data_IF_111751755774
#
_entry.id   IF_111751755774
#
_cell.length_a   1.000
_cell.length_b   1.000
_cell.length_c   1.000
_cell.angle_alpha   90.00
_cell.angle_beta   90.00
_cell.angle_gamma   90.00
#
_symmetry.space_group_name_H-M   'P 1'
#
loop_
_entity.id
_entity.type
_entity.pdbx_description
1 polymer ?
#
# COMPACT_ATOMS: atom_id res chain seq x y z
N UNK A 1 35.32 22.04 1.11
CA UNK A 1 34.83 23.12 1.66
C UNK A 1 33.15 23.72 1.61
N UNK A 2 31.82 22.75 1.77
CA UNK A 2 30.64 23.51 1.59
C UNK A 2 30.31 24.81 1.84
N UNK A 3 30.33 25.51 1.22
CA UNK A 3 29.34 26.83 1.44
C UNK A 3 28.13 27.17 1.85
N UNK A 4 27.81 27.00 3.73
CA UNK A 4 26.64 26.99 4.14
C UNK A 4 26.28 28.21 3.60
N UNK A 5 24.94 28.44 2.53
CA UNK A 5 24.75 29.78 2.62
C UNK A 5 23.13 29.51 3.46
N UNK A 6 23.21 30.81 4.44
CA UNK A 6 22.48 30.93 5.41
C UNK A 6 20.79 30.91 4.89
N UNK A 7 19.94 30.00 4.73
CA UNK A 7 18.99 29.45 4.29
C UNK A 7 18.36 29.02 5.26
N UNK A 8 17.44 29.50 5.98
CA UNK A 8 16.02 29.36 6.85
C UNK A 8 16.13 27.65 7.02
N UNK A 9 17.08 26.75 8.14
CA UNK A 9 16.40 25.55 8.25
C UNK A 9 15.46 25.51 8.98
N UNK A 10 14.63 24.91 8.60
CA UNK A 10 13.26 24.28 8.74
C UNK A 10 13.17 23.40 9.76
N UNK A 11 12.26 22.90 10.85
CA UNK A 11 11.88 21.83 10.67
C UNK A 11 11.77 20.80 10.02
N UNK A 12 11.01 21.00 8.80
CA UNK A 12 10.38 20.40 8.11
C UNK A 12 12.40 19.79 7.08
N UNK A 13 13.07 20.77 6.48
CA UNK A 13 14.37 20.37 6.21
C UNK A 13 15.00 19.38 7.20
N UNK A 14 14.59 19.40 8.63
CA UNK A 14 15.61 18.48 9.01
C UNK A 14 15.26 17.36 8.61
N UNK A 15 13.61 16.72 8.95
CA UNK A 15 12.92 15.92 9.41
C UNK A 15 13.14 14.99 7.68
N UNK A 16 13.40 15.72 6.72
CA UNK A 16 13.30 15.30 5.32
C UNK A 16 14.72 14.63 5.50
N UNK A 17 15.64 15.83 6.13
CA UNK A 17 17.05 15.03 5.84
C UNK A 17 17.17 13.58 6.94
N UNK A 18 16.75 13.85 8.01
CA UNK A 18 16.42 12.64 8.97
C UNK A 18 16.57 11.13 8.30
N UNK A 19 15.06 11.18 7.43
CA UNK A 19 14.34 10.00 7.01
C UNK A 19 15.49 10.03 5.56
N UNK A 20 15.96 10.54 4.96
CA UNK A 20 16.99 10.47 3.93
C UNK A 20 18.07 9.52 4.44
N UNK A 21 18.58 10.20 5.58
CA UNK A 21 19.58 9.43 5.97
C UNK A 21 19.67 7.88 6.56
N UNK A 22 18.19 7.84 7.33
CA UNK A 22 17.60 6.42 7.15
C UNK A 22 17.95 5.60 6.32
N UNK A 23 17.23 6.15 5.59
CA UNK A 23 16.74 5.32 3.96
C UNK A 23 18.48 4.72 3.60
N UNK A 24 19.33 5.99 3.80
CA UNK A 24 20.86 5.79 3.07
C UNK A 24 21.26 4.64 3.80
N UNK A 25 21.53 4.47 4.98
CA UNK A 25 21.38 3.42 6.11
C UNK A 25 21.03 2.19 5.64
N UNK A 26 20.02 2.03 5.52
CA UNK A 26 18.98 0.94 5.27
C UNK A 26 19.58 0.15 3.91
N UNK A 27 20.14 0.97 2.65
CA UNK A 27 20.32 0.49 1.43
C UNK A 27 21.54 0.18 1.44
N UNK A 28 22.24 0.87 2.20
CA UNK A 28 23.75 0.48 2.54
C UNK A 28 24.12 -0.66 3.59
N UNK A 29 23.26 -0.79 4.08
CA UNK A 29 23.64 -2.15 4.92
C UNK A 29 22.79 -3.47 3.97
N UNK A 30 21.78 -3.02 3.38
CA UNK A 30 21.44 -4.25 2.70
C UNK A 30 22.40 -4.79 1.28
N UNK A 31 23.29 -3.40 1.01
CA UNK A 31 24.04 -3.93 -0.15
C UNK A 31 25.60 -4.36 0.28
N UNK A 32 25.52 -3.89 1.76
CA UNK A 32 26.84 -4.62 2.06
C UNK A 32 26.53 -6.52 2.72
N UNK A 33 24.98 -6.69 2.41
CA UNK A 33 24.59 -7.79 2.67
C UNK A 33 24.95 -8.59 1.55
N UNK A 34 24.88 -7.94 -0.13
CA UNK A 34 25.19 -8.83 -1.20
C UNK A 34 26.45 -9.26 -1.25
N UNK A 35 26.94 -8.36 -0.25
CA UNK A 35 28.90 -9.17 -0.32
C UNK A 35 28.94 -10.09 0.51
N UNK A 36 27.90 -10.26 1.43
CA UNK A 36 28.15 -11.62 2.14
C UNK A 36 27.65 -12.50 1.70
N UNK A 37 26.74 -12.42 0.35
CA UNK A 37 26.10 -13.49 0.00
C UNK A 37 27.33 -14.22 -0.81
N UNK A 38 27.97 -13.31 -1.91
CA UNK A 38 28.75 -13.35 -2.94
C UNK A 38 30.04 -14.19 -2.22
N UNK A 39 30.17 -13.85 -0.93
CA UNK A 39 31.58 -14.06 -0.33
C UNK A 39 32.18 -15.27 0.40
N UNK A 40 32.78 -16.00 -0.52
CA UNK A 40 33.29 -17.14 0.39
C UNK A 40 34.24 -17.03 1.20
N UNK A 41 34.82 -15.41 1.64
CA UNK A 41 35.86 -15.49 2.98
C UNK A 41 35.33 -14.43 4.48
N UNK A 42 35.22 -15.82 5.04
CA UNK A 42 34.90 -15.61 6.41
C UNK A 42 35.02 -14.20 7.10
N UNK A 43 36.76 -13.70 6.65
CA UNK A 43 37.23 -12.51 7.64
C UNK A 43 36.45 -11.20 6.74
N UNK A 44 36.00 -11.79 5.35
CA UNK A 44 35.42 -10.44 4.95
C UNK A 44 33.94 -10.27 5.37
N UNK A 45 33.23 -11.41 5.14
CA UNK A 45 31.88 -11.29 5.92
C UNK A 45 32.00 -11.16 6.94
N UNK A 46 32.41 -11.45 8.06
CA UNK A 46 32.23 -10.54 9.11
C UNK A 46 32.51 -9.39 8.93
N UNK A 47 33.66 -8.43 8.37
CA UNK A 47 33.79 -6.97 8.11
C UNK A 47 32.29 -6.85 7.94
N UNK A 48 31.95 -7.35 6.77
CA UNK A 48 30.47 -6.25 6.07
C UNK A 48 29.28 -6.73 7.28
N UNK A 49 29.55 -7.54 8.40
CA UNK A 49 28.43 -8.07 8.79
C UNK A 49 28.47 -6.67 10.35
N UNK A 50 29.67 -6.60 10.83
CA UNK A 50 29.78 -5.68 11.79
C UNK A 50 29.07 -4.12 10.60
N UNK A 51 29.89 -3.78 9.66
CA UNK A 51 29.56 -2.96 8.92
C UNK A 51 27.47 -2.72 8.95
N UNK A 52 26.98 -3.81 8.57
CA UNK A 52 25.56 -3.98 8.61
C UNK A 52 25.03 -3.25 10.16
N UNK A 53 25.37 -4.21 11.07
CA UNK A 53 25.33 -3.68 12.37
C UNK A 53 25.28 -2.31 12.32
N UNK A 54 26.19 -1.42 12.15
CA UNK A 54 26.27 0.13 12.21
C UNK A 54 25.03 0.91 11.64
N UNK A 55 25.21 0.41 9.91
CA UNK A 55 24.04 1.04 9.40
C UNK A 55 22.54 0.98 10.21
N UNK A 56 22.32 -0.61 10.54
CA UNK A 56 21.13 -0.54 11.06
C UNK A 56 20.74 0.22 12.30
N UNK A 57 21.68 0.40 12.99
CA UNK A 57 21.79 1.36 14.45
C UNK A 57 21.42 2.38 14.46
N UNK A 58 22.33 3.35 12.88
CA UNK A 58 21.88 4.33 12.56
C UNK A 58 20.79 4.69 12.17
N UNK A 59 20.79 3.78 11.32
CA UNK A 59 18.84 3.78 10.80
C UNK A 59 18.20 3.83 11.66
N UNK A 60 17.91 2.72 12.83
CA UNK A 60 17.22 2.53 14.15
C UNK A 60 17.06 3.89 14.63
N UNK A 61 18.76 4.73 14.71
CA UNK A 61 18.48 6.13 15.34
C UNK A 61 17.66 7.32 14.94
N UNK A 62 18.15 6.91 13.44
CA UNK A 62 17.10 8.18 12.85
C UNK A 62 16.20 8.02 12.73
N UNK A 63 15.31 7.16 12.68
CA UNK A 63 13.94 6.38 12.77
C UNK A 63 12.85 6.79 13.76
N UNK A 64 13.93 7.03 15.05
CA UNK A 64 13.22 7.34 16.69
C UNK A 64 13.02 8.63 16.54
N UNK A 65 14.07 9.69 16.00
CA UNK A 65 14.32 10.62 15.81
C UNK A 65 12.97 11.17 15.04
N UNK A 66 12.43 10.59 14.02
CA UNK A 66 11.73 11.29 13.20
C UNK A 66 10.31 10.94 13.71
N UNK A 67 10.05 9.49 14.23
CA UNK A 67 8.72 9.09 14.91
C UNK A 67 8.36 9.92 16.10
N UNK A 68 10.05 10.73 17.28
CA UNK A 68 9.59 11.41 18.43
C UNK A 68 9.03 13.10 17.87
N UNK A 69 9.74 13.52 16.62
CA UNK A 69 9.10 14.70 16.13
C UNK A 69 8.02 14.99 15.59
N UNK A 70 7.45 13.41 15.14
CA UNK A 70 5.91 12.97 14.56
C UNK A 70 5.16 13.36 15.69
N UNK A 71 5.43 12.29 17.25
CA UNK A 71 4.64 12.51 17.90
C UNK A 71 4.08 14.14 18.58
N UNK A 72 5.23 14.74 18.47
CA UNK A 72 5.37 15.87 19.15
C UNK A 72 4.62 16.59 18.36
N UNK A 73 4.68 16.91 17.02
CA UNK A 73 3.76 17.74 16.19
C UNK A 73 2.11 17.32 15.93
N UNK A 74 2.04 16.30 16.06
CA UNK A 74 0.51 15.72 16.52
C UNK A 74 -0.36 16.27 17.77
N UNK A 75 0.54 16.06 18.78
CA UNK A 75 0.85 16.42 20.02
C UNK A 75 0.07 18.23 20.35
N UNK A 76 1.11 19.02 19.55
CA UNK A 76 0.90 20.27 19.32
C UNK A 76 -0.19 20.67 18.14
N UNK A 77 -0.37 19.99 17.17
CA UNK A 77 -1.86 19.99 16.23
C UNK A 77 -2.97 19.80 16.96
N UNK A 78 -3.28 19.09 17.89
CA UNK A 78 -4.20 18.07 18.59
C UNK A 78 -4.44 19.47 19.80
N UNK A 79 -3.64 19.78 20.64
CA UNK A 79 -3.54 20.98 21.60
C UNK A 79 -3.90 22.47 20.87
N UNK A 80 -3.51 22.71 20.18
CA UNK A 80 -4.16 23.80 19.07
C UNK A 80 -5.18 23.48 18.55
N UNK A 81 -6.13 22.43 18.29
CA UNK A 81 -7.25 22.39 16.96
C UNK A 81 -7.90 22.01 17.58
N UNK A 82 -7.97 21.26 18.91
CA UNK A 82 -8.79 20.21 20.01
C UNK A 82 -9.63 19.15 18.81
N UNK A 83 -8.67 19.20 18.11
CA UNK A 83 -9.06 18.05 17.49
C UNK A 83 -7.98 16.56 17.15
N UNK A 84 -8.34 15.37 17.58
CA UNK A 84 -7.25 14.17 18.06
C UNK A 84 -6.85 13.85 16.03
N UNK A 85 -6.38 14.28 15.52
CA UNK A 85 -5.54 13.45 14.39
C UNK A 85 -4.94 12.09 14.23
N UNK A 86 -5.97 11.37 13.84
CA UNK A 86 -5.38 9.99 14.11
C UNK A 86 -4.62 9.58 12.09
N UNK A 87 -3.77 10.73 12.25
CA UNK A 87 -2.94 10.17 10.79
C UNK A 87 -1.78 9.27 11.03
N UNK A 88 -1.87 8.60 9.98
CA UNK A 88 -0.99 7.20 9.77
C UNK A 88 -0.31 6.58 10.74
N UNK A 89 -1.58 6.15 12.12
CA UNK A 89 -1.79 5.53 12.88
C UNK A 89 -1.25 4.47 12.39
N UNK A 90 -0.31 3.76 12.24
CA UNK A 90 0.15 2.79 12.49
C UNK A 90 0.44 2.53 13.88
N UNK A 91 -1.05 1.96 14.52
CA UNK A 91 -1.25 2.06 16.20
C UNK A 91 0.24 2.37 17.00
N UNK A 92 0.44 2.56 18.15
CA UNK A 92 1.76 3.50 18.14
C UNK A 92 2.26 2.05 18.58
N UNK A 93 1.47 1.24 19.03
CA UNK A 93 1.69 -0.11 19.74
C UNK A 93 2.89 -0.83 18.02
N UNK A 94 2.43 -0.83 16.94
CA UNK A 94 3.07 -1.15 15.60
C UNK A 94 4.36 -0.10 15.70
N UNK A 95 4.57 1.07 16.26
CA UNK A 95 5.99 1.55 16.08
C UNK A 95 6.49 0.91 17.30
N UNK A 96 6.42 0.96 18.74
CA UNK A 96 6.64 0.44 19.63
C UNK A 96 6.97 -1.41 18.82
N UNK A 97 5.99 -1.49 18.45
CA UNK A 97 6.69 -3.64 18.37
C UNK A 97 8.10 -3.24 17.17
N UNK A 98 7.83 -2.32 16.13
CA UNK A 98 8.82 -2.32 15.18
C UNK A 98 10.13 -1.88 15.70
N UNK A 99 10.43 -0.57 16.73
CA UNK A 99 11.85 -0.36 17.62
C UNK A 99 11.96 -1.64 17.98
N UNK A 100 11.28 -2.73 19.05
CA UNK A 100 11.38 -3.28 19.83
C UNK A 100 13.05 -4.42 18.75
N UNK A 101 11.69 -5.00 17.87
CA UNK A 101 12.29 -6.32 16.92
C UNK A 101 13.36 -5.65 16.02
N UNK A 102 13.63 -4.21 15.75
CA UNK A 102 15.01 -3.49 15.08
C UNK A 102 16.10 -3.57 15.99
N UNK A 103 16.02 -3.59 17.65
CA UNK A 103 16.92 -3.12 18.39
C UNK A 103 16.93 -4.88 18.94
N UNK A 104 16.22 -5.55 18.53
CA UNK A 104 16.57 -6.88 18.90
C UNK A 104 17.50 -8.07 17.94
N UNK A 105 17.33 -7.61 16.66
CA UNK A 105 17.57 -7.64 15.57
C UNK A 105 18.80 -7.38 15.56
N UNK A 106 19.50 -6.28 15.69
CA UNK A 106 20.91 -5.17 14.99
C UNK A 106 21.44 -6.17 16.73
N UNK A 107 20.85 -6.35 17.80
CA UNK A 107 21.84 -6.87 18.92
C UNK A 107 22.28 -8.40 18.58
N UNK A 108 21.27 -9.44 18.35
CA UNK A 108 21.20 -10.61 18.24
C UNK A 108 21.81 -10.74 16.79
N UNK A 109 21.97 -9.82 16.00
CA UNK A 109 22.68 -9.72 14.56
C UNK A 109 24.11 -9.89 14.64
N UNK A 110 24.69 -8.70 15.59
CA UNK A 110 25.67 -8.07 15.61
C UNK A 110 26.41 -9.27 16.34
N UNK A 111 26.07 -10.01 17.54
CA UNK A 111 26.94 -11.10 18.29
C UNK A 111 27.19 -12.47 17.32
N UNK A 112 25.92 -13.20 16.66
CA UNK A 112 26.06 -13.46 15.25
C UNK A 112 26.89 -13.47 14.60
N UNK A 113 27.16 -11.89 13.81
CA UNK A 113 28.46 -11.82 13.13
C UNK A 113 29.51 -12.14 13.47
N UNK A 114 29.76 -12.98 14.63
CA UNK A 114 30.96 -13.37 15.32
C UNK A 114 31.32 -14.64 14.71
N UNK A 115 30.15 -14.93 14.46
CA UNK A 115 30.60 -16.51 13.99
C UNK A 115 29.39 -17.12 13.44
N UNK A 116 29.03 -16.39 12.30
CA UNK A 116 27.69 -16.89 10.90
C UNK A 116 27.87 -14.88 10.38
N UNK A 117 28.56 -14.87 10.05
CA UNK A 117 27.78 -13.84 9.08
C UNK A 117 26.58 -13.51 8.51
N UNK A 118 26.63 -15.16 7.49
CA UNK A 118 25.65 -15.64 6.66
C UNK A 118 24.64 -15.26 7.03
N UNK A 119 24.49 -16.20 8.66
CA UNK A 119 23.23 -15.88 9.57
C UNK A 119 22.38 -14.41 10.26
N UNK A 120 23.55 -13.88 10.69
CA UNK A 120 23.42 -12.51 11.16
C UNK A 120 23.30 -11.61 10.07
N UNK A 121 23.04 -11.79 8.50
CA UNK A 121 22.50 -11.13 7.70
C UNK A 121 20.99 -10.93 7.96
N UNK A 122 20.47 -12.09 7.97
CA UNK A 122 19.23 -12.45 7.96
C UNK A 122 17.99 -11.88 9.14
N UNK A 123 19.33 -11.67 10.11
CA UNK A 123 18.48 -10.65 11.47
C UNK A 123 18.29 -9.39 11.56
N UNK A 124 19.20 -8.91 10.14
CA UNK A 124 19.27 -7.44 10.57
C UNK A 124 18.09 -6.47 9.70
N UNK A 125 17.60 -5.60 9.98
CA UNK A 125 16.39 -4.46 9.23
C UNK A 125 16.35 -4.70 7.99
N UNK A 126 17.09 -4.99 7.09
CA UNK A 126 16.63 -5.23 5.76
C UNK A 126 17.15 -6.85 5.51
N UNK A 127 16.24 -7.48 5.40
CA UNK A 127 15.35 -8.83 4.88
C UNK A 127 14.84 -8.64 3.26
N UNK A 128 14.75 -9.44 2.82
CA UNK A 128 14.15 -9.77 1.49
C UNK A 128 12.87 -9.47 0.75
N UNK A 129 12.14 -9.39 0.55
CA UNK A 129 10.54 -9.43 0.52
C UNK A 129 10.15 -10.28 -0.34
N UNK A 130 11.10 -11.07 -1.16
CA UNK A 130 10.60 -12.44 -1.42
C UNK A 130 10.00 -13.73 -0.46
N UNK A 131 10.02 -13.15 1.00
CA UNK A 131 9.70 -14.11 1.84
C UNK A 131 8.55 -13.34 2.42
N UNK A 132 7.80 -12.14 1.78
CA UNK A 132 6.20 -11.98 1.97
C UNK A 132 5.29 -13.30 1.10
N UNK A 133 4.27 -13.32 1.74
CA UNK A 133 3.59 -14.41 1.46
C UNK A 133 2.53 -13.44 0.42
N UNK A 134 2.58 -14.30 -0.98
CA UNK A 134 1.58 -14.35 -2.23
C UNK A 134 0.10 -14.07 -1.65
N UNK A 135 -0.61 -13.12 -2.10
CA UNK A 135 -2.04 -13.47 -1.93
C UNK A 135 -2.70 -13.53 -2.55
N UNK A 136 -2.43 -13.35 -3.89
CA UNK A 136 -3.38 -13.75 -4.79
C UNK A 136 -3.01 -15.13 -5.62
N UNK A 137 -3.26 -16.34 -5.81
CA UNK A 137 -3.39 -17.28 -6.94
C UNK A 137 -3.27 -16.61 -8.25
N UNK A 138 -2.50 -17.65 -9.10
CA UNK A 138 -2.45 -16.93 -10.60
C UNK A 138 -3.81 -16.66 -11.14
N UNK A 139 -5.27 -17.36 -10.78
CA UNK A 139 -6.47 -17.45 -11.27
C UNK A 139 -7.05 -16.36 -10.72
N UNK A 140 -6.72 -16.36 -9.12
CA UNK A 140 -7.09 -15.18 -8.51
C UNK A 140 -7.12 -13.51 -9.35
N UNK A 141 -5.63 -13.68 -9.72
CA UNK A 141 -5.06 -12.15 -10.23
C UNK A 141 -5.96 -12.48 -11.73
N UNK A 142 -5.58 -13.06 -12.77
CA UNK A 142 -6.38 -13.07 -13.63
C UNK A 142 -7.67 -12.56 -13.55
N UNK A 143 -8.44 -12.84 -12.49
CA UNK A 143 -10.10 -12.61 -12.36
C UNK A 143 -9.81 -10.96 -12.13
N UNK A 144 -9.07 -10.73 -10.95
CA UNK A 144 -8.40 -9.07 -10.71
C UNK A 144 -8.51 -8.46 -11.60
N UNK A 145 -7.49 -8.71 -12.56
CA UNK A 145 -7.15 -7.94 -13.58
C UNK A 145 -8.12 -7.76 -14.86
N UNK A 146 -9.05 -9.04 -15.29
CA UNK A 146 -10.30 -9.21 -15.80
C UNK A 146 -11.29 -7.79 -15.28
N UNK A 147 -11.19 -8.03 -14.12
CA UNK A 147 -12.31 -6.85 -12.72
C UNK A 147 -11.81 -5.33 -13.79
N UNK A 148 -10.88 -5.56 -13.89
CA UNK A 148 -10.25 -3.76 -14.00
C UNK A 148 -10.17 -3.61 -14.89
N UNK A 149 -9.89 -4.14 -16.59
CA UNK A 149 -10.39 -3.97 -17.63
C UNK A 149 -12.20 -3.97 -17.71
N UNK A 150 -12.64 -4.32 -17.04
CA UNK A 150 -13.82 -4.18 -17.70
C UNK A 150 -15.08 -2.84 -16.73
N UNK A 151 -13.83 -3.03 -15.95
CA UNK A 151 -14.61 -1.68 -14.69
C UNK A 151 -13.77 -0.35 -15.71
N UNK A 152 -13.34 -0.51 -16.19
CA UNK A 152 -12.53 0.40 -16.94
C UNK A 152 -13.20 1.18 -18.35
N UNK A 153 -13.75 -0.60 -19.08
CA UNK A 153 -14.42 -0.31 -20.19
C UNK A 153 -16.07 0.20 -19.99
N UNK A 154 -16.68 -0.31 -18.43
CA UNK A 154 -18.12 0.07 -18.31
C UNK A 154 -17.66 1.70 -17.93
N UNK A 155 -16.26 2.22 -17.27
CA UNK A 155 -16.29 3.73 -16.48
C UNK A 155 -16.57 4.76 -17.96
N UNK A 156 -15.78 4.40 -19.00
CA UNK A 156 -15.97 4.91 -20.48
C UNK A 156 -16.82 5.26 -20.97
N UNK A 157 -17.51 3.91 -21.39
CA UNK A 157 -19.12 3.66 -21.94
C UNK A 157 -19.80 4.74 -21.37
N UNK A 158 -19.97 4.89 -19.85
CA UNK A 158 -21.06 5.78 -19.17
C UNK A 158 -19.95 7.53 -19.07
N UNK A 159 -18.93 7.41 -19.94
CA UNK A 159 -18.22 8.95 -19.17
C UNK A 159 -18.42 9.14 -17.70
N UNK A 160 -18.16 8.52 -16.69
CA UNK A 160 -17.77 8.16 -15.48
C UNK A 160 -15.76 8.37 -15.02
N UNK A 161 -15.82 9.33 -14.89
CA UNK A 161 -14.13 9.71 -14.47
C UNK A 161 -13.73 8.93 -13.03
N UNK A 162 -12.21 8.52 -13.02
CA UNK A 162 -11.91 7.59 -11.98
C UNK A 162 -10.53 7.70 -12.08
N UNK A 163 -9.83 7.33 -10.94
CA UNK A 163 -8.07 7.16 -11.02
C UNK A 163 -8.32 5.71 -9.93
N UNK A 164 -6.77 5.33 -10.25
CA UNK A 164 -6.42 3.98 -9.72
C UNK A 164 -6.01 5.17 -8.20
N UNK A 165 -5.83 4.71 -6.95
CA UNK A 165 -5.60 4.97 -6.20
C UNK A 165 -4.59 3.84 -5.07
N UNK A 166 -4.47 4.33 -3.86
CA UNK A 166 -4.00 3.84 -2.64
C UNK A 166 -2.40 2.32 -2.86
N UNK A 167 -2.86 1.84 -2.93
CA UNK A 167 -2.13 0.81 -2.78
C UNK A 167 -1.63 0.16 -4.50
N UNK A 168 -2.76 0.50 -4.97
CA UNK A 168 -2.99 0.25 -7.08
C UNK A 168 -1.74 1.40 -7.48
N UNK A 169 -1.85 2.77 -7.16
CA UNK A 169 -0.83 3.33 -7.75
C UNK A 169 0.50 3.10 -7.22
N UNK A 170 1.22 2.48 -6.22
CA UNK A 170 2.34 2.44 -5.59
C UNK A 170 2.63 0.64 -6.59
N UNK A 171 1.95 -0.40 -6.38
CA UNK A 171 1.73 -1.55 -7.36
C UNK A 171 2.23 -0.79 -8.65
N UNK A 172 0.90 -0.12 -9.25
CA UNK A 172 1.34 -0.05 -11.16
C UNK A 172 2.80 0.81 -11.15
N UNK A 173 3.57 1.41 -9.88
CA UNK A 173 4.89 1.95 -10.21
C UNK A 173 5.82 0.98 -10.12
N UNK A 174 5.52 0.36 -9.00
CA UNK A 174 6.88 -0.36 -8.39
C UNK A 174 7.02 -1.76 -9.00
N UNK A 175 5.48 -2.30 -9.11
CA UNK A 175 5.94 -3.74 -9.56
C UNK A 175 4.84 -4.04 -11.10
N UNK A 176 4.87 -2.72 -11.65
CA UNK A 176 3.72 -2.99 -13.03
C UNK A 176 2.68 -3.78 -12.95
N UNK A 177 2.29 -3.92 -12.22
CA UNK A 177 1.19 -5.07 -11.65
C UNK A 177 0.38 -4.43 -10.13
N UNK A 178 -0.20 -5.42 -9.60
CA UNK A 178 -0.72 -5.79 -8.45
C UNK A 178 -0.08 -5.83 -7.10
N UNK A 179 0.58 -4.83 -6.10
CA UNK A 179 1.90 -5.50 -5.59
C UNK A 179 1.19 -7.06 -4.67
N UNK A 180 2.35 -7.78 -4.41
CA UNK A 180 2.48 -9.38 -4.45
C UNK A 180 1.42 -10.00 -3.20
N UNK A 181 1.83 -9.14 -2.32
CA UNK A 181 1.19 -8.85 -1.34
C UNK A 181 -0.10 -8.25 -0.73
N UNK A 182 -0.89 -7.71 -2.05
CA UNK A 182 -1.90 -7.21 -2.28
C UNK A 182 -3.13 -8.11 -2.42
N UNK A 183 -4.55 -7.94 -2.28
CA UNK A 183 -5.45 -9.08 -2.54
C UNK A 183 -6.84 -8.62 -3.55
N UNK A 184 -6.46 -6.72 -3.76
CA UNK A 184 -7.43 -6.15 -4.52
C UNK A 184 -7.03 -4.82 -5.42
N UNK A 185 -7.82 -4.27 -6.03
CA UNK A 185 -7.59 -2.89 -6.66
C UNK A 185 -8.42 -1.81 -6.52
N UNK A 186 -7.95 -0.31 -5.88
CA UNK A 186 -8.33 0.62 -5.60
C UNK A 186 -8.67 1.92 -6.34
N UNK A 187 -9.83 2.28 -6.53
CA UNK A 187 -10.43 3.33 -7.47
C UNK A 187 -11.46 4.41 -6.89
N UNK A 188 -10.75 5.60 -7.31
CA UNK A 188 -11.26 6.77 -6.79
C UNK A 188 -11.92 7.59 -8.10
N UNK A 189 -13.71 7.32 -7.06
CA UNK A 189 -14.54 7.92 -8.48
C UNK A 189 -14.91 9.36 -8.08
N UNK A 190 -14.91 10.27 -9.50
CA UNK A 190 -14.86 11.93 -9.38
C UNK A 190 -16.45 11.97 -8.70
N UNK A 191 -16.06 12.86 -7.72
CA UNK A 191 -17.25 13.63 -6.84
C UNK A 191 -18.39 13.80 -7.17
N UNK A 192 -18.39 14.45 -9.05
CA UNK A 192 -19.42 14.35 -9.86
C UNK A 192 -20.00 13.01 -10.33
N UNK A 193 -19.65 11.87 -10.38
CA UNK A 193 -20.08 10.81 -10.89
C UNK A 193 -20.74 9.81 -9.99
N UNK A 194 -20.54 10.57 -8.69
CA UNK A 194 -21.15 9.13 -7.38
C UNK A 194 -22.44 8.79 -7.49
N UNK A 195 -23.56 10.25 -8.39
CA UNK A 195 -24.93 9.73 -8.02
C UNK A 195 -25.19 9.09 -9.22
N UNK A 196 -24.50 9.39 -10.29
CA UNK A 196 -24.44 8.61 -11.91
C UNK A 196 -24.73 7.04 -11.65
N UNK A 197 -23.12 6.92 -11.15
CA UNK A 197 -22.96 5.33 -11.00
C UNK A 197 -23.87 4.58 -10.15
N UNK A 198 -24.36 5.29 -9.09
CA UNK A 198 -25.52 4.89 -8.53
C UNK A 198 -26.76 4.90 -8.81
N UNK A 199 -27.11 5.48 -9.73
CA UNK A 199 -28.48 5.39 -10.41
C UNK A 199 -28.13 4.28 -11.52
N UNK A 200 -27.02 3.98 -12.12
CA UNK A 200 -26.43 2.78 -13.28
C UNK A 200 -26.41 1.14 -11.69
N UNK A 201 -26.00 1.11 -10.92
CA UNK A 201 -26.03 0.10 -10.29
C UNK A 201 -27.41 -0.16 -9.84
N UNK A 202 -28.09 0.98 -9.34
CA UNK A 202 -29.78 1.13 -8.60
C UNK A 202 -30.57 0.33 -9.69
N UNK A 203 -30.46 0.47 -11.32
CA UNK A 203 -31.33 -0.32 -12.26
C UNK A 203 -30.68 -1.46 -12.79
N UNK A 204 -29.46 -1.94 -12.40
CA UNK A 204 -29.17 -3.01 -12.85
C UNK A 204 -28.19 -2.36 -14.04
N UNK A 205 -28.22 -1.64 -14.61
CA UNK A 205 -27.19 -1.90 -15.66
C UNK A 205 -25.82 -1.74 -15.45
N UNK A 206 -25.03 -1.88 -14.19
CA UNK A 206 -23.86 -1.99 -13.78
C UNK A 206 -23.57 -3.66 -13.76
N UNK A 207 -24.68 -4.66 -13.42
CA UNK A 207 -24.66 -6.21 -13.24
C UNK A 207 -24.68 -6.42 -14.79
N UNK A 208 -25.43 -5.96 -15.21
CA UNK A 208 -25.83 -6.46 -17.00
C UNK A 208 -25.30 -6.06 -17.90
N UNK A 209 -24.52 -5.11 -17.49
CA UNK A 209 -23.14 -5.14 -18.81
C UNK A 209 -21.54 -5.37 -17.90
N UNK A 210 -21.49 -5.72 -17.08
CA UNK A 210 -19.83 -6.33 -16.57
C UNK A 210 -20.40 -7.62 -16.22
N UNK A 211 -21.42 -8.06 -15.76
CA UNK A 211 -21.87 -9.63 -15.40
C UNK A 211 -20.85 -9.60 -13.96
N UNK A 212 -20.72 -8.36 -13.24
CA UNK A 212 -19.99 -8.30 -11.96
C UNK A 212 -20.73 -8.29 -10.99
N UNK A 213 -20.99 -8.85 -9.63
CA UNK A 213 -21.79 -8.23 -8.77
C UNK A 213 -20.97 -6.85 -7.86
N UNK A 214 -22.02 -6.26 -7.05
CA UNK A 214 -21.81 -4.94 -6.59
C UNK A 214 -22.34 -4.76 -5.01
N UNK A 215 -21.64 -4.63 -3.76
CA UNK A 215 -22.22 -4.38 -2.93
C UNK A 215 -21.82 -3.18 -2.61
N UNK A 216 -22.62 -2.01 -1.67
CA UNK A 216 -22.21 -1.06 -0.99
C UNK A 216 -21.66 -1.04 0.33
N UNK A 217 -20.76 -0.10 0.84
CA UNK A 217 -19.65 -0.52 1.50
C UNK A 217 -20.11 0.73 2.44
N UNK A 218 -20.91 0.70 3.94
CA UNK A 218 -21.16 1.57 4.68
C UNK A 218 -19.65 2.64 5.31
N UNK A 219 -18.68 1.56 5.74
CA UNK A 219 -17.88 2.33 6.76
C UNK A 219 -16.93 2.91 5.28
N UNK A 220 -16.43 2.26 4.05
CA UNK A 220 -15.65 2.71 3.20
C UNK A 220 -16.19 4.21 2.06
N UNK A 221 -17.39 3.95 2.31
CA UNK A 221 -18.38 4.98 1.77
C UNK A 221 -18.37 4.76 0.08
N UNK A 222 -18.26 3.65 -0.36
CA UNK A 222 -18.13 3.14 -1.99
C UNK A 222 -18.70 1.83 -2.16
N UNK A 223 -18.13 1.18 -3.37
CA UNK A 223 -18.65 -0.21 -3.79
C UNK A 223 -17.49 -1.40 -3.47
N UNK A 224 -17.80 -2.06 -3.54
CA UNK A 224 -16.91 -3.34 -4.17
C UNK A 224 -17.59 -4.09 -4.97
N UNK A 225 -16.95 -4.14 -6.36
CA UNK A 225 -17.33 -5.46 -7.53
C UNK A 225 -16.83 -6.46 -7.64
N UNK A 226 -17.05 -7.24 -7.67
CA UNK A 226 -16.27 -8.94 -7.83
C UNK A 226 -17.45 -9.90 -8.73
N UNK A 227 -16.36 -10.95 -8.73
CA UNK A 227 -17.37 -11.94 -9.13
C UNK A 227 -18.20 -12.65 -8.36
N UNK A 228 -19.42 -12.81 -9.07
CA UNK A 228 -20.71 -13.67 -8.75
C UNK A 228 -19.63 -15.38 -7.41
N UNK A 229 -19.37 -15.97 -8.45
CA UNK A 229 -18.45 -17.21 -8.16
C UNK A 229 -17.13 -17.23 -7.25
N UNK A 230 -16.73 -15.88 -7.04
CA UNK A 230 -15.37 -15.77 -6.04
C UNK A 230 -15.85 -16.24 -4.38
N UNK A 231 -15.37 -16.89 -3.71
CA UNK A 231 -15.28 -16.76 -2.11
C UNK A 231 -15.39 -16.04 -1.53
N UNK A 232 -16.68 -15.91 -0.93
CA UNK A 232 -17.06 -14.33 0.35
C UNK A 232 -15.82 -14.41 1.28
N UNK A 233 -15.63 -13.21 1.47
CA UNK A 233 -14.63 -12.89 2.55
C UNK A 233 -15.42 -13.15 4.08
N UNK A 234 -14.61 -12.62 5.06
CA UNK A 234 -15.20 -12.48 6.50
C UNK A 234 -15.79 -11.12 6.88
N UNK A 235 -16.00 -10.86 8.04
CA UNK A 235 -16.68 -9.73 8.76
C UNK A 235 -17.07 -9.19 8.06
N UNK A 236 -16.93 -7.56 7.97
CA UNK A 236 -17.20 -6.51 7.20
C UNK A 236 -17.65 -7.08 5.62
N UNK A 237 -16.71 -8.04 4.93
CA UNK A 237 -16.35 -8.26 4.20
C UNK A 237 -17.39 -10.05 3.93
N UNK A 238 -18.11 -10.01 4.26
CA UNK A 238 -18.78 -11.36 4.46
C UNK A 238 -20.09 -11.80 2.99
N UNK A 239 -20.07 -10.21 2.37
CA UNK A 239 -21.28 -10.39 1.15
C UNK A 239 -20.18 -10.29 0.11
N UNK A 240 -18.83 -10.05 -0.05
CA UNK A 240 -18.19 -9.58 -1.25
C UNK A 240 -17.03 -10.52 -1.19
N UNK A 241 -17.10 -10.55 -2.99
CA UNK A 241 -16.22 -12.22 -3.29
C UNK A 241 -14.66 -11.28 -3.67
N UNK A 242 -13.54 -12.47 -3.44
CA UNK A 242 -12.41 -12.35 -2.99
C UNK A 242 -11.88 -12.65 -4.37
N UNK A 243 -10.93 -12.29 -5.35
CA UNK A 243 -10.49 -10.30 -5.05
C UNK A 243 -11.43 -9.63 -5.38
N UNK A 244 -11.40 -8.38 -5.02
CA UNK A 244 -12.91 -7.44 -5.52
C UNK A 244 -11.91 -6.05 -6.06
N UNK A 245 -12.85 -5.27 -6.27
CA UNK A 245 -12.33 -4.14 -6.76
C UNK A 245 -12.78 -2.82 -5.63
N UNK A 246 -12.47 -1.80 -5.19
CA UNK A 246 -12.55 -1.08 -4.16
C UNK A 246 -13.65 0.25 -5.47
N UNK A 247 -14.18 0.94 -5.63
CA UNK A 247 -14.58 2.17 -6.05
C UNK A 247 -15.59 3.24 -5.04
N UNK A 248 -13.96 3.82 -4.54
CA UNK A 248 -14.51 4.77 -3.52
C UNK A 248 -15.27 6.06 -3.81
N UNK A 249 -15.96 6.30 -3.04
CA UNK A 249 -16.49 7.86 -3.87
C UNK A 249 -15.88 8.92 -2.77
N UNK A 250 -15.67 9.69 -3.72
CA UNK A 250 -14.86 10.82 -3.51
C UNK A 250 -15.56 12.16 -3.27
N UNK A 251 -15.18 13.45 -2.62
CA UNK A 251 -15.75 14.49 -2.39
C UNK A 251 -14.83 15.83 -3.25
N UNK A 252 -15.24 16.82 -3.46
CA UNK A 252 -14.14 18.20 -3.62
C UNK A 252 -13.75 18.55 -2.20
N UNK A 253 -12.72 19.12 -1.46
CA UNK A 253 -12.36 19.86 -0.34
C UNK A 253 -11.84 20.96 -1.26
N UNK A 254 -12.88 22.09 -1.10
CA UNK A 254 -12.73 23.59 -1.86
C UNK A 254 -11.13 24.51 -0.92
N UNK A 255 -11.41 24.10 0.20
CA UNK A 255 -10.52 24.53 1.48
C UNK A 255 -9.31 24.33 1.46
N UNK A 256 -8.95 22.99 1.14
CA UNK A 256 -7.77 22.37 0.75
C UNK A 256 -7.44 22.83 -0.50
N UNK A 257 -8.20 22.26 -1.42
CA UNK A 257 -8.06 22.48 -2.87
C UNK A 257 -7.51 20.70 -3.05
N UNK A 258 -8.26 19.98 -2.74
CA UNK A 258 -8.10 18.31 -2.88
C UNK A 258 -9.39 17.70 -3.02
N UNK A 259 -8.84 16.43 -3.80
CA UNK A 259 -9.85 15.18 -4.05
C UNK A 259 -9.89 14.04 -2.71
N UNK A 260 -10.89 13.96 -1.78
CA UNK A 260 -10.79 13.31 -0.75
C UNK A 260 -11.89 12.34 -0.33
N UNK A 261 -11.86 11.10 0.30
CA UNK A 261 -12.98 10.26 0.19
C UNK A 261 -13.95 10.76 0.98
N UNK A 262 -15.33 10.73 0.56
CA UNK A 262 -16.30 10.89 0.99
C UNK A 262 -16.96 10.82 2.55
N UNK A 263 -16.48 9.30 2.50
CA UNK A 263 -16.56 8.55 4.51
C UNK A 263 -15.76 9.36 4.69
N UNK A 264 -16.51 9.76 6.36
CA UNK A 264 -15.51 10.70 6.74
C UNK A 264 -14.96 9.59 7.86
N UNK A 265 -15.50 8.57 8.00
CA UNK A 265 -14.99 7.55 9.37
C UNK A 265 -13.57 6.77 8.68
N UNK A 266 -13.67 6.50 6.71
CA UNK A 266 -12.04 6.11 5.90
C UNK A 266 -11.97 7.21 5.98
N UNK A 267 -11.77 8.44 5.41
CA UNK A 267 -11.34 9.26 5.49
C UNK A 267 -10.27 10.51 6.94
N UNK A 268 -11.03 9.75 8.01
CA UNK A 268 -10.03 10.04 9.20
C UNK A 268 -8.98 8.75 9.43
N UNK A 269 -9.31 7.95 8.82
CA UNK A 269 -7.96 6.57 8.79
C UNK A 269 -7.05 6.62 7.64
N UNK A 270 -7.37 7.28 6.71
CA UNK A 270 -6.74 7.39 5.35
C UNK A 270 -6.32 9.05 4.72
N UNK A 271 -5.96 9.79 6.08
CA UNK A 271 -5.90 11.41 6.10
C UNK A 271 -5.08 11.78 5.03
N UNK A 272 -3.89 11.01 4.72
CA UNK A 272 -2.85 11.32 3.49
C UNK A 272 -3.32 10.69 2.35
N UNK A 273 -4.44 10.00 1.59
CA UNK A 273 -4.92 9.62 0.66
C UNK A 273 -6.07 10.41 0.59
N UNK A 274 -5.20 11.49 -0.62
CA UNK A 274 -6.03 12.45 -1.40
C UNK A 274 -5.17 12.63 -2.55
N UNK A 275 -6.28 13.01 -3.30
CA UNK A 275 -5.40 13.89 -4.70
C UNK A 275 -5.29 15.38 -5.21
N UNK A 276 -4.50 16.24 -5.33
CA UNK A 276 -4.52 17.14 -5.38
C UNK A 276 -5.28 17.89 -6.68
N UNK A 277 -6.10 18.71 -6.78
CA UNK A 277 -6.61 19.28 -8.34
C UNK A 277 -6.17 18.88 -9.45
N UNK A 278 -4.39 19.53 -9.69
CA UNK A 278 -3.70 18.62 -10.54
C UNK A 278 -3.33 17.54 -10.67
N UNK A 279 -2.77 17.03 -9.80
CA UNK A 279 -2.58 15.90 -9.96
C UNK A 279 -4.11 15.17 -10.16
N UNK A 280 -5.05 15.47 -10.05
CA UNK A 280 -6.32 14.57 -10.67
C UNK A 280 -6.88 14.88 -12.14
N UNK A 281 -6.51 16.20 -12.34
CA UNK A 281 -6.26 16.94 -13.97
C UNK A 281 -5.44 16.41 -14.97
N UNK A 282 -4.19 15.96 -14.20
CA UNK A 282 -3.50 15.23 -15.26
C UNK A 282 -3.95 13.84 -15.33
N UNK A 283 -4.15 13.69 -15.90
CA UNK A 283 -4.72 11.91 -16.00
C UNK A 283 -3.68 11.39 -17.05
N UNK A 284 -3.38 10.68 -16.59
CA UNK A 284 -2.56 9.23 -17.89
C UNK A 284 -3.12 7.37 -17.35
N UNK A 285 -2.85 6.78 -18.78
CA UNK A 285 -3.02 5.15 -18.44
C UNK A 285 -1.84 4.59 -17.47
N UNK A 286 -1.98 4.22 -16.43
CA UNK A 286 -1.17 3.19 -15.62
C UNK A 286 -1.21 1.77 -15.51
N UNK A 287 -0.06 1.42 -15.82
CA UNK A 287 0.12 -0.33 -16.36
C UNK A 287 -0.31 -0.87 -15.36
N UNK A 288 -1.32 -1.62 -15.23
CA UNK A 288 -1.30 -2.96 -14.06
C UNK A 288 -1.02 -4.24 -14.42
N UNK A 289 -0.23 -4.92 -14.59
CA UNK A 289 -0.09 -6.26 -15.17
C UNK A 289 -0.74 -6.12 -16.54
N UNK A 290 -1.40 -7.06 -16.94
CA UNK A 290 -1.97 -6.76 -18.47
C UNK A 290 -3.11 -5.63 -18.80
N UNK A 291 -3.09 -5.40 -18.07
CA UNK A 291 -4.38 -3.97 -18.10
C UNK A 291 -3.91 -2.90 -18.13
N UNK A 292 -4.20 -1.61 -18.79
CA UNK A 292 -4.47 -0.10 -18.48
C UNK A 292 -5.49 0.32 -17.72
N UNK A 293 -5.16 1.15 -16.58
CA UNK A 293 -6.18 1.80 -15.92
C UNK A 293 -5.65 3.03 -16.07
N UNK A 294 -7.00 3.97 -15.58
CA UNK A 294 -7.19 5.83 -15.28
C UNK A 294 -6.31 5.73 -14.13
N UNK A 295 -5.61 6.36 -14.03
CA UNK A 295 -4.49 6.99 -12.82
C UNK A 295 -4.14 8.64 -12.95
N UNK A 296 -2.96 8.95 -12.42
CA UNK A 296 -2.26 10.52 -12.44
C UNK A 296 -0.75 10.10 -12.73
N UNK A 297 -0.73 11.04 -13.85
CA UNK A 297 0.87 11.16 -14.45
C UNK A 297 1.92 11.54 -13.75
N UNK A 298 2.16 12.03 -12.85
CA UNK A 298 2.64 12.26 -11.58
C UNK A 298 2.69 11.53 -10.01
N UNK A 299 2.56 10.14 -9.83
CA UNK A 299 2.40 9.86 -9.12
C UNK A 299 3.41 9.33 -7.66
N UNK A 300 4.49 10.09 -7.68
CA UNK A 300 5.71 10.18 -6.94
C UNK A 300 5.01 11.36 -5.65
N UNK A 301 5.05 12.43 -5.74
CA UNK A 301 4.56 13.18 -4.78
C UNK A 301 3.27 12.36 -3.97
N UNK A 302 2.27 12.06 -4.65
CA UNK A 302 1.10 10.96 -4.02
C UNK A 302 1.86 9.84 -3.37
N UNK A 303 2.39 8.81 -3.61
CA UNK A 303 2.91 7.87 -3.36
C UNK A 303 3.83 8.15 -1.83
N UNK A 304 4.76 9.15 -2.30
CA UNK A 304 5.74 9.67 -0.87
C UNK A 304 4.18 10.23 0.06
N UNK A 305 3.37 10.75 -0.31
CA UNK A 305 2.52 11.61 0.95
C UNK A 305 1.38 10.18 1.79
N UNK A 306 1.51 9.39 0.82
CA UNK A 306 0.79 8.21 1.63
C UNK A 306 1.48 6.89 1.93
N UNK A 307 2.52 6.70 1.33
CA UNK A 307 3.59 5.56 2.38
C UNK A 307 4.74 6.35 2.69
N UNK A 308 5.23 7.27 2.72
CA UNK A 308 6.59 7.40 2.95
C UNK A 308 7.53 7.98 1.82
N UNK A 309 8.62 8.34 1.90
CA UNK A 309 9.81 8.53 0.47
C UNK A 309 10.51 6.94 0.30
N UNK A 310 10.13 6.14 1.23
CA UNK A 310 10.69 4.69 1.05
C UNK A 310 10.31 3.81 0.90
N UNK A 311 9.00 3.67 0.27
CA UNK A 311 7.59 3.56 -0.56
C UNK A 311 8.17 2.37 -1.92
N UNK A 312 8.98 3.27 -2.80
CA UNK A 312 9.59 2.37 -3.42
C UNK A 312 10.62 1.38 -3.56
N UNK A 313 11.37 1.50 -2.42
CA UNK A 313 12.43 0.21 -1.80
C UNK A 313 12.19 -0.86 -0.98
N UNK A 314 11.03 -0.04 -0.39
CA UNK A 314 10.74 -0.94 0.85
C UNK A 314 9.20 -1.52 0.75
N UNK A 315 9.16 -2.95 1.66
CA UNK A 315 7.90 -3.24 1.79
C UNK A 315 7.17 -3.15 3.09
N UNK A 316 6.11 -2.76 3.73
CA UNK A 316 5.73 -2.96 5.22
C UNK A 316 4.40 -3.95 5.07
N UNK A 317 4.99 -5.47 5.76
CA UNK A 317 4.04 -6.70 5.91
C UNK A 317 2.87 -5.53 6.59
N UNK A 318 1.41 -5.90 5.38
CA UNK A 318 0.10 -5.63 6.28
C UNK A 318 -0.85 -6.56 6.77
N UNK A 319 -1.93 -6.16 7.22
CA UNK A 319 -3.19 -7.08 7.76
C UNK A 319 -3.63 -7.20 6.55
N UNK A 320 -4.35 -8.56 6.41
CA UNK A 320 -5.19 -9.02 5.57
C UNK A 320 -6.15 -7.96 5.48
N UNK A 321 -7.00 -7.95 4.21
CA UNK A 321 -8.37 -6.70 3.99
C UNK A 321 -9.38 -7.69 5.39
N UNK A 322 -9.65 -9.03 4.84
CA UNK A 322 -10.62 -10.26 5.47
C UNK A 322 -10.55 -10.07 7.09
N UNK A 323 -8.86 -9.86 7.78
CA UNK A 323 -8.51 -9.83 9.04
C UNK A 323 -8.67 -8.55 9.75
N UNK A 324 -8.57 -7.51 8.87
CA UNK A 324 -8.69 -6.15 9.10
C UNK A 324 -10.20 -6.29 9.57
N UNK A 325 -10.93 -6.52 8.02
CA UNK A 325 -12.72 -6.11 8.56
C UNK A 325 -13.25 -6.94 9.41
N UNK A 326 -12.54 -8.02 10.19
CA UNK A 326 -13.41 -8.86 11.24
C UNK A 326 -12.90 -8.22 12.34
N UNK A 327 -11.21 -7.88 12.58
CA UNK A 327 -10.99 -6.97 13.30
C UNK A 327 -11.81 -5.53 13.53
N UNK A 328 -12.16 -5.13 12.39
CA UNK A 328 -12.75 -3.25 12.75
C UNK A 328 -14.70 -3.54 13.29
N UNK A 329 -15.22 -5.10 12.61
CA UNK A 329 -16.18 -5.24 13.33
C UNK A 329 -16.47 -5.84 14.74
N UNK A 330 -15.22 -6.44 15.28
CA UNK A 330 -15.05 -6.79 16.72
C UNK A 330 -14.09 -6.00 17.32
N UNK A 331 -13.93 -5.08 17.75
CA UNK A 331 -12.76 -3.66 18.15
C UNK A 331 -12.18 -4.43 19.65
N UNK A 332 -13.49 -4.60 20.71
CA UNK A 332 -13.37 -5.29 21.70
C UNK A 332 -12.65 -6.61 21.92
N UNK A 333 -12.45 -7.29 20.92
CA UNK A 333 -11.75 -9.07 21.14
C UNK A 333 -10.64 -8.54 21.18
N UNK A 334 -9.90 -8.12 22.22
CA UNK A 334 -8.44 -8.08 22.53
C UNK A 334 -7.70 -9.18 22.03
N UNK A 335 -7.76 -10.26 22.62
CA UNK A 335 -7.06 -11.53 22.46
C UNK A 335 -6.92 -12.22 20.62
N UNK A 336 -7.94 -12.25 20.71
CA UNK A 336 -8.45 -12.79 19.18
C UNK A 336 -7.49 -11.62 17.82
N UNK A 337 -7.81 -10.24 18.39
CA UNK A 337 -6.96 -9.25 17.80
C UNK A 337 -5.72 -9.53 17.76
N UNK A 338 -5.29 -9.87 19.21
CA UNK A 338 -3.69 -9.96 18.83
C UNK A 338 -3.04 -11.38 18.85
N UNK A 339 -4.07 -12.04 18.49
CA UNK A 339 -3.41 -13.38 17.79
C UNK A 339 -3.61 -13.65 15.84
N UNK A 340 -4.48 -12.26 15.70
CA UNK A 340 -4.71 -12.58 14.04
C UNK A 340 -3.40 -11.60 14.06
N UNK A 341 -3.14 -10.60 14.53
CA UNK A 341 -1.70 -10.01 14.12
C UNK A 341 -0.42 -10.69 14.20
N UNK A 342 -0.53 -11.26 15.18
CA UNK A 342 0.61 -12.31 15.18
C UNK A 342 0.91 -13.35 14.42
N UNK A 343 -0.05 -14.05 13.80
CA UNK A 343 0.07 -14.61 12.61
C UNK A 343 0.63 -13.96 11.16
N UNK A 344 0.84 -12.65 11.34
CA UNK A 344 1.67 -11.98 10.19
C UNK A 344 3.35 -11.52 11.01
N UNK A 345 3.94 -11.95 10.51
CA UNK A 345 5.31 -11.29 10.74
C UNK A 345 5.33 -9.84 11.35
N UNK A 346 6.38 -9.56 12.46
CA UNK A 346 6.03 -8.37 13.01
C UNK A 346 6.62 -7.61 12.08
N UNK A 347 5.96 -6.32 11.69
CA UNK A 347 6.24 -5.37 10.69
C UNK A 347 7.61 -5.19 10.26
N UNK A 348 8.16 -6.01 9.61
CA UNK A 348 9.61 -6.02 8.88
C UNK A 348 9.68 -5.13 7.94
N UNK A 349 10.36 -4.09 7.97
CA UNK A 349 10.35 -3.19 6.45
C UNK A 349 11.53 -4.34 5.40
N UNK A 350 11.14 -4.32 4.86
CA UNK A 350 11.59 -5.83 3.52
C UNK A 350 12.12 -4.97 2.52
N UNK A 351 13.11 -4.92 2.09
CA UNK A 351 13.73 -4.65 0.68
C UNK A 351 13.29 -5.35 -0.14
N UNK A 352 12.50 -4.64 -1.43
CA UNK A 352 12.14 -5.35 -2.89
C UNK A 352 13.36 -5.54 -3.65
N UNK A 353 13.44 -6.84 -3.89
CA UNK A 353 14.51 -7.44 -4.86
C UNK A 353 13.95 -7.54 -6.29
N UNK A 354 12.40 -7.82 -6.27
CA UNK A 354 11.74 -8.18 -6.97
C UNK A 354 11.17 -7.21 -7.22
N UNK A 355 10.89 -6.48 -8.72
CA UNK A 355 9.85 -5.47 -8.93
C UNK A 355 8.72 -6.30 -9.97
N UNK A 356 9.28 -7.47 -10.51
CA UNK A 356 7.90 -8.24 -11.29
C UNK A 356 6.60 -8.23 -11.20
N UNK A 357 6.10 -8.08 -11.96
CA UNK A 357 4.14 -8.40 -11.59
C UNK A 357 4.00 -9.34 -11.40
N UNK A 358 2.86 -9.80 -10.64
CA UNK A 358 2.62 -10.95 -10.12
C UNK A 358 2.27 -11.92 -11.29
N UNK A 359 2.56 -13.00 -11.25
CA UNK A 359 2.10 -14.25 -12.22
C UNK A 359 0.26 -14.21 -12.34
N UNK A 360 -0.17 -14.28 -13.20
CA UNK A 360 -1.60 -14.60 -13.44
C UNK A 360 -1.04 -15.84 -14.51
N UNK A 361 -2.92 -15.94 -14.43
CA UNK A 361 -3.52 -17.26 -15.95
C UNK A 361 -3.97 -16.58 -17.08
N UNK A 362 -3.22 -16.59 -17.72
CA UNK A 362 -3.15 -15.73 -19.03
C UNK A 362 -4.23 -16.05 -20.06
N UNK A 363 -4.68 -17.56 -20.26
CA UNK A 363 -5.88 -18.42 -20.56
C UNK A 363 -6.75 -18.24 -19.83
N UNK A 364 -7.21 -18.30 -18.63
CA UNK A 364 -8.56 -17.65 -17.91
C UNK A 364 -8.25 -16.47 -18.00
N UNK A 365 -7.50 -15.40 -18.21
CA UNK A 365 -7.66 -13.78 -18.14
C UNK A 365 -8.53 -13.43 -19.70
N UNK A 366 -7.75 -14.06 -20.83
CA UNK A 366 -8.37 -13.76 -21.95
C UNK A 366 -9.83 -14.57 -22.27
N UNK A 367 -10.13 -15.64 -21.54
CA UNK A 367 -11.38 -15.95 -21.90
C UNK A 367 -12.83 -14.81 -21.16
N UNK A 368 -12.21 -14.72 -19.38
CA UNK A 368 -13.34 -13.58 -19.17
C UNK A 368 -13.20 -12.21 -19.92
N UNK A 369 -12.51 -12.13 -20.54
CA UNK A 369 -12.43 -10.41 -20.95
C UNK A 369 -12.81 -10.69 -22.30
N UNK A 370 -12.59 -11.89 -23.52
CA UNK A 370 -13.21 -12.12 -24.50
C UNK A 370 -14.96 -12.58 -23.87
N UNK A 371 -15.63 -13.02 -22.65
CA UNK A 371 -16.42 -12.96 -22.51
C UNK A 371 -17.24 -11.89 -22.10
N UNK A 372 -16.90 -10.65 -21.79
CA UNK A 372 -17.32 -9.31 -21.64
C UNK A 372 -17.18 -8.89 -22.75
N UNK A 373 -16.64 -8.75 -24.05
CA UNK A 373 -16.72 -7.92 -25.00
C UNK A 373 -18.02 -8.69 -25.69
N UNK A 374 -17.84 -10.11 -25.73
CA UNK A 374 -19.28 -10.63 -26.52
C UNK A 374 -20.57 -10.19 -25.61
N UNK A 375 -20.53 -9.96 -24.51
CA UNK A 375 -21.36 -9.76 -23.44
C UNK A 375 -22.06 -8.09 -23.93
N UNK A 376 -20.45 -7.51 -24.06
CA UNK A 376 -21.59 -5.73 -24.49
C UNK A 376 -21.90 -5.68 -26.03
N UNK A 377 -20.90 -6.46 -27.07
CA UNK A 377 -21.42 -6.58 -28.31
C UNK A 377 -22.84 -7.09 -28.34
N UNK A 378 -23.34 -7.59 -28.03
CA UNK A 378 -24.81 -8.50 -28.13
C UNK A 378 -25.69 -7.68 -27.23
N UNK A 379 -25.49 -6.10 -26.18
CA UNK A 379 -26.13 -5.29 -26.04
C UNK A 379 -25.86 -4.05 -27.02
N UNK A 380 -25.07 -3.67 -27.75
CA UNK A 380 -25.21 -2.89 -28.98
C UNK A 380 -25.64 -3.07 -30.09
N UNK A 381 -25.80 -4.24 -30.16
CA UNK A 381 -26.41 -5.03 -31.46
C UNK A 381 -28.36 -5.20 -30.67
#
# INVERSE_FOLDING_TARGET
MYVLKNGDVTLESIGNQITAFEHYCLISSYRLGEVIDQSDSFLLSRIFAIGISAMCLLAESAKVVSDVERVTTIGLHTIKTFKIQNGNVQNGAMHVCEHVRNVAGVVAGSFLALFSPKLSRKLFLTAEAQNLQKKLTPDDAAKLYAQGFILDNFFVRHNLEYRICSGTVLGSERHRGVTPWDDDVDTMLDPNNAKEFKRLVDDGTFASETGLEIVWQTFTGGWECFYADSPKGRGLLENVGLPFIDIFCTQFNEKADRIEYSSLEFRQLSTEEYFTTDEWNEQQECTLGPVKMRGIRNSAPYIKRCYGPDAMDFAYQTIHHEDLAEMLQNPLNIAGNLQKISQYGLPKRTYITDRSPIEYNEDLFRELVDRYLLLIENIDS
#
